data_IF_326311072953
#
_entry.id   IF_326311072953
#
_cell.length_a   1.000
_cell.length_b   1.000
_cell.length_c   1.000
_cell.angle_alpha   90.00
_cell.angle_beta   90.00
_cell.angle_gamma   90.00
#
_symmetry.space_group_name_H-M   'P 1'
#
loop_
_entity.id
_entity.type
_entity.pdbx_description
1 polymer ?
#
# COMPACT_ATOMS: atom_id res chain seq x y z
N UNK A 1 24.30 -3.15 13.44
CA UNK A 1 23.58 -2.27 13.47
C UNK A 1 22.23 -1.85 13.39
N UNK A 2 23.06 -1.71 11.53
CA UNK A 2 21.61 -1.58 10.73
C UNK A 2 20.72 -2.93 10.32
N UNK A 3 21.28 -4.09 10.21
CA UNK A 3 20.15 -5.45 10.10
C UNK A 3 19.29 -5.45 11.17
N UNK A 4 18.71 -4.53 12.29
CA UNK A 4 18.20 -4.73 13.13
C UNK A 4 16.62 -3.67 12.94
N UNK A 5 17.12 -2.49 11.81
CA UNK A 5 16.21 -1.37 11.39
C UNK A 5 15.40 -1.99 10.50
N UNK A 6 16.36 -2.79 9.30
CA UNK A 6 15.88 -3.29 8.17
C UNK A 6 14.67 -3.82 8.34
N UNK A 7 14.88 -5.24 9.53
CA UNK A 7 13.68 -6.16 10.22
C UNK A 7 12.89 -5.72 10.93
N UNK A 8 12.72 -4.35 11.80
CA UNK A 8 11.69 -3.71 11.98
C UNK A 8 11.42 -3.01 11.23
N UNK A 9 11.29 -2.30 9.99
CA UNK A 9 10.37 -2.16 8.97
C UNK A 9 9.99 -3.00 8.21
N UNK A 10 10.55 -4.36 8.09
CA UNK A 10 10.24 -5.57 7.69
C UNK A 10 8.74 -5.95 8.16
N UNK A 11 8.97 -5.96 9.71
CA UNK A 11 7.96 -6.23 10.91
C UNK A 11 6.48 -5.39 10.80
N UNK A 12 7.06 -4.01 10.66
CA UNK A 12 6.13 -3.40 10.37
C UNK A 12 5.13 -3.09 9.18
N UNK A 13 5.46 -3.26 7.97
CA UNK A 13 5.17 -3.65 7.02
C UNK A 13 3.91 -5.33 6.98
N UNK A 14 4.79 -5.96 7.41
CA UNK A 14 4.06 -7.41 7.61
C UNK A 14 3.17 -7.08 8.51
N UNK A 15 2.91 -6.23 9.53
CA UNK A 15 1.53 -5.57 10.33
C UNK A 15 0.58 -5.56 9.87
N UNK A 16 0.75 -4.64 8.86
CA UNK A 16 -0.23 -3.75 8.15
C UNK A 16 -0.69 -4.74 6.45
N UNK A 17 -0.20 -6.00 6.74
CA UNK A 17 -0.65 -6.76 5.33
C UNK A 17 -1.93 -7.54 5.24
N UNK A 18 -2.69 -7.33 3.98
CA UNK A 18 -4.20 -7.91 3.95
C UNK A 18 -4.05 -9.07 3.13
N UNK A 19 -4.65 -9.84 3.31
CA UNK A 19 -5.20 -11.10 2.04
C UNK A 19 -6.05 -11.32 1.59
N UNK A 20 -6.23 -11.16 0.45
CA UNK A 20 -7.75 -11.55 -0.29
C UNK A 20 -7.98 -12.96 -0.20
N UNK A 21 -9.97 -12.71 -0.54
CA UNK A 21 -10.16 -14.50 0.16
C UNK A 21 -9.47 -15.32 -0.77
N UNK A 22 -8.89 -15.36 -2.20
CA UNK A 22 -8.26 -15.98 -2.89
C UNK A 22 -6.89 -16.04 -2.25
N UNK A 23 -5.88 -15.95 -1.63
CA UNK A 23 -4.95 -16.15 -0.79
C UNK A 23 -3.49 -15.03 -1.23
N UNK A 24 -4.49 -14.09 -2.16
CA UNK A 24 -3.11 -12.98 -2.46
C UNK A 24 -3.24 -11.72 -1.70
N UNK A 25 -1.98 -11.83 -1.15
CA UNK A 25 -1.21 -10.76 -0.23
C UNK A 25 -0.88 -9.32 -0.68
N UNK A 26 -1.19 -8.30 -0.05
CA UNK A 26 -1.73 -6.50 -0.53
C UNK A 26 -1.45 -5.99 0.65
N UNK A 27 -1.24 -4.33 0.59
CA UNK A 27 -1.01 -3.77 1.07
C UNK A 27 -1.76 -2.36 1.17
N UNK A 28 -2.59 -1.68 1.43
CA UNK A 28 -3.01 -0.33 1.16
C UNK A 28 -2.19 0.74 1.09
N UNK A 29 -2.38 1.50 0.40
CA UNK A 29 -1.11 2.52 -0.34
C UNK A 29 -1.75 3.64 1.08
N UNK A 30 -2.35 3.63 1.93
CA UNK A 30 -3.02 5.13 2.80
C UNK A 30 -2.05 4.26 4.08
N UNK A 31 -2.32 2.87 4.65
CA UNK A 31 -1.39 2.32 5.78
C UNK A 31 0.38 2.32 5.25
N UNK A 32 0.96 1.79 4.28
CA UNK A 32 1.86 2.29 3.87
C UNK A 32 2.56 3.67 4.32
N UNK A 33 1.33 4.53 3.88
CA UNK A 33 1.90 6.22 3.67
C UNK A 33 2.32 6.42 5.49
N UNK A 34 1.09 6.44 5.99
CA UNK A 34 1.32 6.59 7.46
C UNK A 34 2.37 5.77 8.41
N UNK A 35 2.52 4.25 7.97
CA UNK A 35 3.92 3.60 8.43
C UNK A 35 5.15 4.31 8.03
N UNK A 36 5.10 4.22 6.53
CA UNK A 36 6.47 5.24 5.94
C UNK A 36 6.36 6.93 6.95
N UNK A 37 5.52 7.33 7.48
CA UNK A 37 5.54 8.96 7.56
C UNK A 37 5.74 9.70 7.28
N UNK A 38 4.91 9.51 5.43
CA UNK A 38 4.36 10.04 5.08
C UNK A 38 3.17 11.32 5.16
N UNK A 39 3.57 12.54 5.59
CA UNK A 39 2.57 13.75 5.87
C UNK A 39 1.63 13.97 5.27
N UNK A 40 2.30 13.86 4.23
CA UNK A 40 1.21 14.41 2.59
C UNK A 40 0.83 13.20 1.41
N UNK A 41 -0.33 13.13 1.11
CA UNK A 41 -0.60 12.06 0.22
C UNK A 41 -0.20 12.30 -0.91
N UNK A 42 0.28 13.59 -1.58
CA UNK A 42 0.61 13.68 -3.17
C UNK A 42 1.74 13.14 -2.88
N UNK A 43 3.19 13.11 -2.06
CA UNK A 43 4.14 12.92 -1.97
C UNK A 43 4.15 11.22 -2.35
N UNK A 44 3.31 10.34 -1.43
CA UNK A 44 3.33 8.96 -1.68
C UNK A 44 2.73 8.42 -2.88
N UNK A 45 1.91 9.35 -3.81
CA UNK A 45 1.41 8.74 -4.87
C UNK A 45 2.70 9.10 -5.84
N UNK A 46 3.43 10.45 -5.83
CA UNK A 46 4.10 10.01 -6.31
C UNK A 46 5.61 9.05 -6.60
N UNK A 47 5.49 8.53 -5.05
CA UNK A 47 6.25 7.30 -4.77
C UNK A 47 5.66 6.07 -5.78
N UNK A 48 4.45 6.06 -5.42
CA UNK A 48 3.69 5.19 -5.89
C UNK A 48 3.70 5.01 -7.94
N UNK A 49 3.62 6.00 -8.31
CA UNK A 49 3.71 6.59 -9.18
C UNK A 49 5.44 5.64 -10.04
N UNK A 50 6.28 6.04 -9.25
CA UNK A 50 7.35 5.90 -10.04
C UNK A 50 7.66 4.30 -9.63
N UNK A 51 7.19 3.98 -9.00
CA UNK A 51 6.82 2.21 -8.68
C UNK A 51 6.53 1.34 -9.78
N UNK A 52 5.19 1.70 -10.35
CA UNK A 52 4.33 1.92 -11.37
C UNK A 52 5.35 2.20 -12.55
N UNK A 53 5.97 3.02 -12.65
CA UNK A 53 7.20 2.76 -13.86
C UNK A 53 8.08 2.03 -13.75
N UNK A 54 8.60 1.40 -12.59
CA UNK A 54 9.75 0.25 -12.41
C UNK A 54 8.91 -1.00 -13.29
N UNK A 55 7.92 -1.17 -12.38
CA UNK A 55 7.21 -1.94 -12.68
C UNK A 55 6.88 -2.37 -14.06
N UNK A 56 6.22 -1.57 -14.85
CA UNK A 56 6.20 -1.32 -15.98
C UNK A 56 7.40 -1.69 -17.10
N UNK A 57 8.50 -1.26 -16.42
CA UNK A 57 9.62 -1.53 -16.82
C UNK A 57 10.36 -2.68 -17.03
N UNK A 58 9.84 -3.47 -16.32
CA UNK A 58 9.97 -4.96 -15.59
C UNK A 58 9.20 -6.53 -16.48
N UNK A 59 8.63 -5.36 -17.54
CA UNK A 59 7.73 -6.59 -18.24
C UNK A 59 6.41 -7.09 -17.70
N UNK A 60 5.61 -6.49 -16.83
CA UNK A 60 4.61 -7.09 -15.71
C UNK A 60 3.89 -5.49 -15.76
N UNK A 61 2.44 -6.05 -16.41
CA UNK A 61 1.03 -5.11 -15.96
C UNK A 61 1.05 -4.78 -14.45
N UNK A 62 1.35 -3.59 -14.92
CA UNK A 62 0.93 -2.30 -13.72
C UNK A 62 -0.69 -2.86 -13.11
N UNK A 63 -1.66 -3.30 -13.30
CA UNK A 63 -3.01 -3.37 -13.25
C UNK A 63 -3.05 -4.66 -12.37
N UNK A 64 -1.78 -5.52 -12.48
CA UNK A 64 -1.68 -6.95 -11.58
C UNK A 64 -1.23 -6.77 -10.30
N UNK A 65 -0.43 -5.52 -10.25
CA UNK A 65 0.00 -5.27 -8.88
C UNK A 65 -0.14 -3.63 -8.15
N UNK A 66 -1.10 -3.52 -8.47
CA UNK A 66 -1.64 -1.27 -8.28
C UNK A 66 -3.16 -1.30 -8.73
N UNK A 67 -3.64 -1.88 -7.98
CA UNK A 67 -5.32 -1.84 -8.20
C UNK A 67 -6.23 -0.67 -7.38
N UNK A 68 -6.68 0.04 -8.27
CA UNK A 68 -7.70 1.01 -7.58
C UNK A 68 -8.85 0.63 -6.71
N UNK A 69 -8.98 1.06 -5.49
CA UNK A 69 -9.71 0.16 -4.97
C UNK A 69 -10.40 1.45 -4.06
N UNK A 70 -11.66 1.01 -3.70
CA UNK A 70 -12.52 1.72 -2.33
C UNK A 70 -12.20 1.08 -1.07
N UNK A 71 -11.94 1.78 -0.01
CA UNK A 71 -11.82 1.96 1.16
C UNK A 71 -12.95 2.30 2.10
N UNK A 72 -13.98 1.47 2.49
CA UNK A 72 -15.27 2.15 3.63
C UNK A 72 -14.20 2.79 4.60
N UNK A 73 -14.36 3.41 5.24
CA UNK A 73 -14.15 4.29 6.47
C UNK A 73 -15.77 4.80 7.62
N UNK A 74 -15.07 3.86 8.81
CA UNK A 74 -16.13 4.35 9.43
C UNK A 74 -15.84 6.29 9.85
N UNK A 75 -17.19 6.83 9.89
CA UNK A 75 -17.06 8.23 10.38
C UNK A 75 -17.35 8.40 12.00
N UNK A 76 -17.09 9.50 12.48
CA UNK A 76 -18.28 9.60 13.67
C UNK A 76 -19.58 9.82 13.23
N UNK A 77 -20.54 9.11 14.45
CA UNK A 77 -21.60 8.94 14.76
C UNK A 77 -22.19 8.10 13.54
N UNK A 78 -21.39 6.75 13.40
CA UNK A 78 -21.88 5.54 12.47
C UNK A 78 -21.87 5.78 11.21
N UNK A 79 -21.89 6.56 10.98
CA UNK A 79 -21.81 7.02 9.27
C UNK A 79 -20.53 6.57 8.81
N UNK A 80 -20.58 6.32 7.33
CA UNK A 80 -19.70 5.08 6.45
C UNK A 80 -18.86 6.45 5.32
N UNK A 81 -18.02 6.42 4.98
CA UNK A 81 -17.40 7.17 3.90
C UNK A 81 -16.41 6.11 3.02
N UNK A 82 -16.97 6.01 1.48
CA UNK A 82 -15.81 5.68 0.39
C UNK A 82 -14.83 6.42 0.44
N UNK A 83 -13.77 5.98 0.49
CA UNK A 83 -12.35 6.64 0.14
C UNK A 83 -11.82 6.00 -0.62
N UNK A 84 -11.29 6.41 -2.08
CA UNK A 84 -9.70 5.90 -2.95
C UNK A 84 -8.95 5.71 -2.45
N UNK A 85 -7.99 4.03 -2.24
CA UNK A 85 -6.93 3.96 -2.02
C UNK A 85 -6.59 2.65 -3.18
N UNK A 86 -5.43 2.42 -3.10
CA UNK A 86 -4.71 1.65 -3.98
C UNK A 86 -4.20 0.38 -3.46
N UNK A 87 -4.57 -0.90 -3.81
CA UNK A 87 -3.58 -2.31 -3.39
C UNK A 87 -2.69 -2.63 -4.12
N UNK A 88 -1.43 -2.66 -3.17
CA UNK A 88 -0.18 -2.91 -3.79
C UNK A 88 0.22 -4.42 -3.57
N UNK A 89 0.50 -5.37 -4.24
CA UNK A 89 0.51 -6.53 -3.76
C UNK A 89 2.05 -6.75 -3.56
N UNK A 90 2.47 -7.53 -3.26
CA UNK A 90 3.89 -8.14 -2.44
C UNK A 90 5.24 -7.78 -3.08
N UNK A 91 5.04 -7.82 -4.77
CA UNK A 91 6.08 -7.35 -6.03
C UNK A 91 6.34 -5.88 -5.77
N UNK A 92 5.12 -5.01 -5.24
CA UNK A 92 4.90 -3.29 -5.13
C UNK A 92 5.15 -2.73 -4.01
N UNK A 93 4.64 -3.36 -3.20
CA UNK A 93 5.27 -3.12 -1.76
C UNK A 93 6.57 -2.90 -1.44
#
# INVERSE_FOLDING_TARGET
>A
MEQTLIQRMMNDFESVKHTTDDGVEFWLARELQSLLWYTKRDNFVEVINKAKYACKNSWKLESDHFADVGKTIAMPKGAEREISDIMLTRYAS
#
